data_IF_880843313084
#
_entry.id   IF_880843313084
#
_cell.length_a   1.000
_cell.length_b   1.000
_cell.length_c   1.000
_cell.angle_alpha   90.00
_cell.angle_beta   90.00
_cell.angle_gamma   90.00
#
_symmetry.space_group_name_H-M   'P 1'
#
loop_
_entity.id
_entity.type
_entity.pdbx_description
1 polymer ?
#
# COMPACT_ATOMS: atom_id res chain seq x y z
N UNK A 1 4.39 14.84 35.21
CA UNK A 1 2.94 13.94 34.43
C UNK A 1 3.45 15.07 32.96
N UNK A 2 3.96 13.92 32.32
CA UNK A 2 3.98 14.29 30.74
C UNK A 2 2.83 14.22 30.18
N UNK A 3 1.66 14.79 30.21
CA UNK A 3 0.41 14.88 28.71
C UNK A 3 0.63 14.86 27.68
N UNK A 4 0.55 13.12 27.59
CA UNK A 4 0.78 12.94 25.80
C UNK A 4 -0.49 13.57 25.30
N UNK A 5 0.41 14.74 24.28
CA UNK A 5 -0.26 15.74 23.65
C UNK A 5 -0.79 14.56 22.35
N UNK A 6 -2.35 13.42 22.81
CA UNK A 6 -2.54 13.17 21.60
C UNK A 6 -3.53 13.90 20.45
N UNK A 7 -2.59 14.54 19.93
CA UNK A 7 -3.39 14.86 18.70
C UNK A 7 -4.06 14.35 17.72
N UNK A 8 -5.73 14.12 18.34
CA UNK A 8 -6.45 13.46 17.48
C UNK A 8 -6.89 14.17 16.14
N UNK A 9 -6.09 14.10 15.38
CA UNK A 9 -6.55 14.65 14.22
C UNK A 9 -7.76 14.46 13.51
N UNK A 10 -8.67 15.55 13.48
CA UNK A 10 -9.81 14.97 12.41
C UNK A 10 -9.31 15.10 11.09
N UNK A 11 -9.46 14.26 10.71
CA UNK A 11 -9.38 14.10 9.39
C UNK A 11 -10.71 13.66 7.79
N UNK A 12 -10.46 13.90 6.88
CA UNK A 12 -11.68 13.32 5.88
C UNK A 12 -11.83 11.79 5.86
N UNK A 13 -12.35 11.02 5.39
CA UNK A 13 -12.24 9.27 5.29
C UNK A 13 -13.10 8.84 4.06
N UNK A 14 -12.07 8.58 3.05
CA UNK A 14 -12.72 7.74 1.96
C UNK A 14 -12.67 6.11 2.56
N UNK A 15 -14.05 5.77 2.25
CA UNK A 15 -13.70 4.11 2.38
C UNK A 15 -14.31 3.65 0.93
N UNK A 16 -12.94 2.86 0.81
CA UNK A 16 -12.92 2.01 -0.39
C UNK A 16 -12.89 0.23 -0.32
N UNK A 17 -13.49 -0.21 -1.05
CA UNK A 17 -12.98 -1.87 -0.98
C UNK A 17 -11.22 -1.90 -1.59
N UNK A 18 -10.59 -1.45 -0.69
CA UNK A 18 -9.15 -1.97 -1.37
C UNK A 18 -8.02 -1.60 0.00
N UNK A 19 -7.03 -1.66 0.00
CA UNK A 19 -6.48 -1.20 1.22
C UNK A 19 -5.10 -0.59 0.43
N UNK A 20 -4.34 0.75 0.80
CA UNK A 20 -3.58 1.53 0.75
C UNK A 20 -2.36 0.84 1.58
N UNK A 21 -1.14 1.14 0.90
CA UNK A 21 0.00 0.75 2.01
C UNK A 21 0.81 2.43 1.98
N UNK A 22 1.69 2.53 3.10
CA UNK A 22 2.86 3.68 2.99
C UNK A 22 3.55 3.86 1.03
N UNK A 23 3.75 4.65 1.16
CA UNK A 23 4.53 4.73 -0.23
C UNK A 23 3.82 4.13 -1.89
N UNK A 24 2.67 3.89 -1.77
CA UNK A 24 1.66 3.47 -2.41
C UNK A 24 1.31 4.47 -3.37
N UNK A 25 1.47 4.13 -4.62
CA UNK A 25 0.49 5.40 -5.51
C UNK A 25 -0.47 4.87 -5.95
N UNK A 26 -2.24 5.37 -5.54
CA UNK A 26 -2.84 5.07 -6.46
C UNK A 26 -3.85 5.30 -7.22
N UNK A 27 -4.05 5.26 -8.54
CA UNK A 27 -4.94 6.68 -9.22
C UNK A 27 -6.68 6.14 -8.57
N UNK A 28 -7.52 7.35 -8.66
CA UNK A 28 -8.68 7.48 -8.12
C UNK A 28 -9.64 8.00 -9.30
N UNK A 29 -10.75 7.91 -9.15
CA UNK A 29 -11.29 8.55 -10.06
C UNK A 29 -13.11 8.75 -9.52
N UNK A 30 -12.71 9.82 -9.56
CA UNK A 30 -13.96 10.79 -8.10
C UNK A 30 -15.39 11.45 -9.21
N UNK A 31 -16.25 10.38 -8.99
CA UNK A 31 -17.53 10.37 -9.60
C UNK A 31 -19.31 10.72 -8.33
N UNK A 32 -18.96 10.54 -7.00
CA UNK A 32 -19.33 10.53 -5.93
C UNK A 32 -19.80 11.95 -6.09
N UNK A 33 -21.08 12.87 -5.82
CA UNK A 33 -20.95 14.06 -5.02
C UNK A 33 -20.08 14.54 -3.57
N UNK A 34 -20.45 13.47 -2.69
CA UNK A 34 -19.74 13.75 -1.10
C UNK A 34 -18.29 13.14 -1.46
N UNK A 35 -17.82 12.88 -2.60
CA UNK A 35 -15.91 12.33 -2.54
C UNK A 35 -15.40 13.96 -3.42
N UNK A 36 -16.19 14.42 -4.24
CA UNK A 36 -15.67 15.86 -5.24
C UNK A 36 -15.84 16.91 -4.21
N UNK A 37 -16.35 16.94 -2.87
CA UNK A 37 -16.63 17.90 -2.11
C UNK A 37 -15.70 17.60 -0.76
N UNK A 38 -15.06 16.39 -0.66
CA UNK A 38 -14.13 16.42 0.05
C UNK A 38 -12.62 15.95 -0.37
N UNK A 39 -12.71 16.02 -2.19
CA UNK A 39 -11.29 16.24 -2.60
C UNK A 39 -11.00 17.57 -3.18
N UNK A 40 -12.67 18.37 -3.13
CA UNK A 40 -12.38 19.73 -3.50
C UNK A 40 -11.73 20.49 -2.07
N UNK A 41 -12.50 20.02 -0.81
CA UNK A 41 -11.63 20.78 0.37
C UNK A 41 -10.33 20.17 0.61
N UNK A 42 -9.48 19.13 0.33
CA UNK A 42 -8.42 18.11 0.55
C UNK A 42 -7.46 19.39 -0.47
N UNK A 43 -8.20 19.44 -1.67
CA UNK A 43 -6.99 20.19 -2.45
C UNK A 43 -6.95 21.80 -1.93
N UNK A 44 -7.95 22.36 -1.76
CA UNK A 44 -7.88 23.69 -1.18
C UNK A 44 -7.32 23.86 -0.15
N UNK A 45 -7.04 23.27 1.02
CA UNK A 45 -6.37 23.73 2.03
C UNK A 45 -5.37 22.50 2.29
N UNK A 46 -4.72 21.72 1.23
CA UNK A 46 -3.63 21.14 1.52
C UNK A 46 -3.57 20.21 2.11
N UNK A 47 -4.85 19.47 2.29
CA UNK A 47 -5.08 18.24 3.47
C UNK A 47 -5.15 17.41 2.88
N UNK A 48 -3.98 16.17 3.69
CA UNK A 48 -4.69 14.68 3.73
C UNK A 48 -6.15 14.42 3.99
N UNK A 49 -6.49 13.21 3.59
CA UNK A 49 -7.42 12.17 3.78
C UNK A 49 -6.92 11.07 4.14
N UNK A 50 -7.79 10.18 4.94
CA UNK A 50 -7.40 8.98 5.32
C UNK A 50 -8.52 7.88 4.51
N UNK A 51 -7.50 6.39 3.72
CA UNK A 51 -8.05 5.64 3.28
C UNK A 51 -8.33 4.73 3.95
N UNK A 52 -9.55 3.72 4.19
CA UNK A 52 -9.91 3.00 5.16
C UNK A 52 -10.69 1.65 4.40
N UNK A 53 -10.51 0.46 4.72
CA UNK A 53 -11.25 -0.70 3.58
C UNK A 53 -12.99 -0.25 4.63
N UNK A 54 -13.74 -0.60 3.59
CA UNK A 54 -14.93 -0.47 3.71
C UNK A 54 -15.86 -1.92 4.34
N UNK A 55 -15.03 -2.89 5.07
CA UNK A 55 -15.84 -3.73 4.90
C UNK A 55 -15.66 -4.06 6.50
N UNK A 56 -17.05 -3.91 6.96
CA UNK A 56 -17.64 -4.03 8.79
C UNK A 56 -16.91 -5.01 9.42
N UNK A 57 -16.42 -5.95 8.81
CA UNK A 57 -16.11 -6.91 10.07
C UNK A 57 -14.01 -6.33 10.85
N UNK A 58 -13.72 -5.62 10.41
CA UNK A 58 -12.40 -5.72 11.18
C UNK A 58 -12.90 -4.50 12.41
N UNK A 59 -12.52 -5.01 13.77
CA UNK A 59 -12.70 -5.01 14.98
C UNK A 59 -11.65 -3.49 15.08
N UNK A 60 -10.70 -3.58 14.54
CA UNK A 60 -9.54 -2.36 14.07
C UNK A 60 -9.66 -1.59 12.79
N UNK A 61 -10.17 -0.55 12.49
CA UNK A 61 -10.16 0.38 11.75
C UNK A 61 -9.03 1.50 11.51
N UNK A 62 -7.79 0.03 10.62
CA UNK A 62 -6.69 0.56 10.48
C UNK A 62 -6.63 1.21 9.12
N UNK A 63 -6.10 2.22 8.60
CA UNK A 63 -5.98 3.09 7.38
C UNK A 63 -4.61 3.71 7.08
N UNK A 64 -4.28 3.85 5.83
CA UNK A 64 -3.44 4.89 5.59
C UNK A 64 -4.06 6.27 4.89
N UNK A 65 -2.85 7.51 5.72
CA UNK A 65 -3.19 8.69 4.95
C UNK A 65 -2.85 8.62 3.43
N UNK A 66 -3.65 9.31 2.61
CA UNK A 66 -3.07 9.41 1.58
C UNK A 66 -3.39 11.38 1.02
N UNK A 67 -1.98 11.39 0.09
CA UNK A 67 -1.83 12.58 -0.29
C UNK A 67 -2.31 12.61 -1.79
N UNK A 68 -2.68 14.19 -2.15
CA UNK A 68 -3.02 14.17 -3.75
C UNK A 68 -1.66 14.56 -3.93
N UNK A 69 -1.22 13.20 -5.08
CA UNK A 69 -0.07 13.40 -5.60
C UNK A 69 0.16 14.50 -7.02
N UNK A 70 -1.29 13.95 -7.84
CA UNK A 70 -1.49 14.77 -8.88
C UNK A 70 -3.10 14.69 -9.32
N UNK A 71 -3.54 15.93 -9.92
CA UNK A 71 -4.61 16.03 -10.62
C UNK A 71 -4.51 15.79 -12.00
N UNK A 72 -5.02 14.18 -12.34
CA UNK A 72 -4.93 13.74 -13.82
C UNK A 72 -5.47 14.26 -14.56
N UNK A 73 -7.03 14.82 -14.41
CA UNK A 73 -8.36 15.43 -15.13
C UNK A 73 -9.26 16.24 -14.25
N UNK A 74 -9.93 17.61 -14.41
CA UNK A 74 -10.80 17.63 -14.34
C UNK A 74 -11.64 18.02 -14.76
N UNK A 75 -12.80 17.08 -15.39
CA UNK A 75 -13.87 17.45 -16.57
C UNK A 75 -14.68 18.46 -15.66
N UNK A 76 -14.64 19.83 -16.71
CA UNK A 76 -15.21 20.96 -16.38
C UNK A 76 -16.64 21.21 -16.52
N UNK A 77 -17.64 20.13 -17.12
CA UNK A 77 -19.06 20.15 -16.71
C UNK A 77 -19.42 18.84 -16.17
N UNK A 78 -18.77 18.47 -15.36
CA UNK A 78 -19.33 16.84 -14.51
C UNK A 78 -18.93 17.16 -13.13
N UNK A 79 -17.67 18.29 -12.87
CA UNK A 79 -16.98 18.16 -11.29
C UNK A 79 -16.26 16.97 -10.88
N UNK A 80 -15.86 15.63 -12.13
CA UNK A 80 -15.08 14.61 -11.91
C UNK A 80 -13.77 14.48 -11.38
N UNK A 81 -13.23 14.34 -11.00
CA UNK A 81 -12.00 14.41 -10.70
C UNK A 81 -10.98 12.51 -11.13
N UNK A 82 -9.77 12.81 -11.47
CA UNK A 82 -8.92 11.59 -11.83
C UNK A 82 -7.68 12.00 -11.37
N UNK A 83 -7.54 11.77 -10.17
CA UNK A 83 -6.18 12.07 -9.32
C UNK A 83 -5.52 10.98 -8.56
N UNK A 84 -4.03 11.00 -9.01
CA UNK A 84 -3.19 9.89 -8.16
C UNK A 84 -2.73 10.98 -6.66
N UNK A 85 -3.21 9.73 -5.77
CA UNK A 85 -2.88 9.79 -4.75
C UNK A 85 -1.64 8.53 -4.42
N UNK A 86 -0.54 9.27 -3.31
CA UNK A 86 0.09 8.57 -2.08
C UNK A 86 -0.14 8.24 -0.92
N UNK A 87 0.18 7.13 -0.59
CA UNK A 87 -0.24 6.46 0.60
C UNK A 87 1.02 6.96 1.40
N UNK A 88 0.97 7.63 3.10
CA UNK A 88 2.19 8.30 3.74
C UNK A 88 2.04 7.76 4.65
N UNK A 89 1.10 7.72 5.76
CA UNK A 89 1.46 6.84 6.99
C UNK A 89 0.17 6.25 7.48
N UNK A 90 0.24 5.11 8.19
CA UNK A 90 -0.55 4.26 8.88
C UNK A 90 -1.64 5.08 10.19
N UNK A 91 -2.53 5.26 10.21
CA UNK A 91 -3.35 5.48 11.32
C UNK A 91 -4.43 4.56 11.68
N UNK A 92 -5.12 4.61 13.01
CA UNK A 92 -6.44 3.94 13.83
C UNK A 92 -7.48 4.90 14.02
N UNK A 93 -8.49 4.65 13.41
CA UNK A 93 -10.21 5.03 13.77
C UNK A 93 -10.04 5.03 14.98
N UNK A 94 -10.35 6.43 16.20
CA UNK A 94 -10.65 6.65 17.40
C UNK A 94 -12.32 6.63 17.32
N UNK A 95 -12.93 7.52 16.73
CA UNK A 95 -14.40 7.75 16.82
C UNK A 95 -14.56 8.50 15.11
N UNK A 96 -15.62 8.74 14.63
CA UNK A 96 -16.37 8.68 12.97
C UNK A 96 -16.94 10.53 13.73
N UNK A 97 -16.94 10.81 12.88
CA UNK A 97 -17.89 12.69 12.83
C UNK A 97 -18.16 12.62 11.42
N UNK A 98 -19.47 12.91 11.36
CA UNK A 98 -21.04 12.93 10.41
C UNK A 98 -21.54 14.31 10.20
N UNK A 99 -20.15 15.60 10.71
CA UNK A 99 -21.44 16.75 10.71
C UNK A 99 -21.20 17.22 8.66
N UNK A 100 -20.08 16.90 8.06
CA UNK A 100 -20.24 17.05 6.77
C UNK A 100 -21.01 15.77 5.99
N UNK A 101 -21.29 16.27 4.77
CA UNK A 101 -21.65 15.45 3.28
C UNK A 101 -20.64 13.84 3.25
N UNK A 102 -19.57 14.19 3.82
CA UNK A 102 -18.49 13.05 3.65
C UNK A 102 -18.13 12.50 5.40
N UNK A 103 -17.71 11.83 5.40
CA UNK A 103 -17.12 11.21 6.55
C UNK A 103 -15.92 11.39 6.68
N UNK A 104 -15.51 12.04 8.10
CA UNK A 104 -14.81 12.50 9.04
C UNK A 104 -14.27 11.56 10.21
N UNK A 105 -13.12 11.44 10.45
CA UNK A 105 -12.86 10.47 11.97
C UNK A 105 -11.49 11.00 12.58
N UNK A 106 -11.60 10.84 14.28
CA UNK A 106 -10.60 11.39 14.76
C UNK A 106 -9.64 10.49 14.74
N UNK A 107 -8.37 10.35 14.27
CA UNK A 107 -7.55 9.21 14.30
C UNK A 107 -6.04 9.33 15.09
N UNK A 108 -5.46 8.22 15.18
CA UNK A 108 -4.51 8.09 16.22
C UNK A 108 -3.25 7.69 15.21
N UNK A 109 -2.09 8.06 14.72
CA UNK A 109 -0.84 7.18 14.13
C UNK A 109 -1.09 6.04 14.35
N UNK A 110 -0.85 4.78 13.73
CA UNK A 110 -0.43 3.34 14.22
C UNK A 110 1.15 3.51 13.69
N UNK A 111 1.43 3.51 14.84
CA UNK A 111 2.96 3.43 14.86
C UNK A 111 3.23 2.05 15.19
N UNK A 112 4.69 1.55 14.29
CA UNK A 112 5.43 0.42 15.26
C UNK A 112 5.72 0.12 16.59
N UNK A 113 5.57 -1.10 16.80
CA UNK A 113 6.32 -0.98 18.91
C UNK A 113 7.83 -1.70 18.06
N UNK A 114 8.64 -1.86 17.18
CA UNK A 114 9.74 -2.48 16.76
C UNK A 114 9.58 -1.88 15.51
N UNK A 115 10.32 -1.42 15.62
CA UNK A 115 11.01 -0.98 13.52
C UNK A 115 12.72 -1.33 13.80
N UNK A 116 12.91 -1.50 14.46
CA UNK A 116 14.51 -2.21 14.36
C UNK A 116 14.00 -3.30 12.97
N UNK A 117 15.43 -2.82 12.14
CA UNK A 117 15.37 -3.56 11.05
C UNK A 117 16.38 -4.67 11.01
N UNK A 118 15.93 -5.67 10.95
CA UNK A 118 17.06 -6.57 10.28
C UNK A 118 17.48 -6.81 8.90
N UNK A 119 18.59 -6.40 9.08
CA UNK A 119 19.36 -6.07 7.85
C UNK A 119 19.67 -7.46 6.87
N UNK A 120 20.07 -8.40 7.47
CA UNK A 120 19.83 -9.62 6.40
C UNK A 120 19.07 -10.02 6.15
N UNK A 121 17.73 -10.15 7.06
CA UNK A 121 16.09 -10.74 6.29
C UNK A 121 15.88 -9.29 5.02
N UNK A 122 16.51 -8.08 5.40
CA UNK A 122 15.57 -7.42 4.48
C UNK A 122 16.56 -7.16 3.25
N UNK A 123 18.17 -7.54 2.93
CA UNK A 123 18.73 -7.85 1.96
C UNK A 123 18.43 -9.49 1.75
N UNK A 124 17.94 -10.18 1.86
CA UNK A 124 17.44 -11.77 1.61
C UNK A 124 16.03 -11.58 0.88
N UNK A 125 15.06 -10.42 1.60
CA UNK A 125 13.80 -10.09 1.35
C UNK A 125 14.48 -9.10 -0.28
N UNK A 126 15.28 -8.51 -0.40
CA UNK A 126 15.43 -7.64 -2.06
C UNK A 126 16.00 -8.37 -2.92
N UNK A 127 17.03 -9.75 -2.26
CA UNK A 127 17.21 -10.73 -3.46
C UNK A 127 16.20 -11.44 -4.00
N UNK A 128 15.20 -11.96 -3.61
CA UNK A 128 14.00 -12.34 -4.03
C UNK A 128 13.07 -11.24 -4.60
N UNK A 129 12.76 -10.08 -4.30
CA UNK A 129 12.19 -9.34 -5.17
C UNK A 129 13.05 -9.16 -6.54
N UNK A 130 13.98 -8.82 -6.57
CA UNK A 130 14.89 -8.89 -7.83
C UNK A 130 14.91 -10.06 -8.64
N UNK A 131 14.54 -11.04 -8.05
CA UNK A 131 14.41 -12.17 -9.34
C UNK A 131 13.58 -12.39 -9.49
N UNK A 132 12.10 -11.66 -8.43
CA UNK A 132 10.48 -11.64 -9.20
C UNK A 132 10.49 -10.86 -10.61
N UNK A 133 11.67 -9.28 -10.02
CA UNK A 133 11.20 -8.68 -11.05
C UNK A 133 11.95 -8.61 -12.57
N UNK A 134 12.82 -9.78 -12.24
CA UNK A 134 13.85 -10.35 -13.92
C UNK A 134 12.93 -11.16 -14.56
N UNK A 135 12.22 -11.94 -13.77
CA UNK A 135 11.58 -13.39 -14.22
C UNK A 135 10.38 -12.47 -14.89
N UNK A 136 9.55 -11.62 -13.90
CA UNK A 136 8.92 -10.47 -15.09
C UNK A 136 9.18 -9.90 -16.26
N UNK A 137 10.48 -10.07 -16.67
CA UNK A 137 11.33 -8.91 -17.45
C UNK A 137 11.32 -7.39 -17.16
N UNK A 138 11.42 -7.09 -15.97
CA UNK A 138 11.64 -5.92 -15.55
C UNK A 138 13.28 -5.46 -15.26
N UNK A 139 14.04 -5.82 -15.94
CA UNK A 139 15.38 -5.96 -16.05
C UNK A 139 16.02 -4.19 -16.54
N UNK A 140 14.73 -3.74 -17.45
CA UNK A 140 15.70 -2.04 -17.51
C UNK A 140 15.53 -1.81 -16.39
N UNK A 141 13.91 -1.88 -15.99
CA UNK A 141 13.52 -0.85 -14.47
C UNK A 141 14.32 -0.81 -12.94
N UNK A 142 15.01 -2.17 -13.23
CA UNK A 142 15.80 -2.47 -11.91
C UNK A 142 17.57 -1.90 -11.80
N UNK A 143 17.78 -1.14 -13.09
CA UNK A 143 18.97 -0.65 -12.87
C UNK A 143 18.92 0.73 -12.77
N UNK A 144 17.33 1.25 -12.38
CA UNK A 144 17.11 2.62 -12.16
C UNK A 144 16.70 2.69 -10.65
N UNK A 145 16.23 1.66 -10.23
CA UNK A 145 15.60 1.40 -8.59
C UNK A 145 16.81 1.36 -8.01
N UNK A 146 16.31 2.85 -6.86
CA UNK A 146 17.66 1.89 -5.59
C UNK A 146 16.69 0.68 -4.69
N UNK A 147 18.17 0.30 -4.19
CA UNK A 147 17.79 -0.70 -3.11
C UNK A 147 16.52 0.06 -1.79
N UNK A 148 15.59 -0.93 -1.88
CA UNK A 148 14.49 -0.81 -1.16
C UNK A 148 15.26 -0.99 0.38
N UNK A 149 15.11 0.18 0.86
CA UNK A 149 15.48 -0.20 2.86
C UNK A 149 14.25 -0.36 3.95
N UNK A 150 13.02 -0.96 3.12
CA UNK A 150 12.10 -1.01 4.45
C UNK A 150 11.00 -1.66 3.50
N UNK A 151 10.10 -2.96 4.18
CA UNK A 151 8.94 -3.45 3.74
C UNK A 151 8.30 -2.75 2.75
N UNK A 152 7.54 -1.53 3.53
CA UNK A 152 6.81 -1.05 2.79
C UNK A 152 7.40 -0.04 1.16
N UNK A 153 8.34 -0.19 1.29
CA UNK A 153 9.25 0.40 -0.25
C UNK A 153 8.97 -0.90 -0.85
N UNK A 154 9.27 -1.96 -0.65
CA UNK A 154 9.39 -3.21 -1.21
C UNK A 154 7.75 -3.33 -1.92
N UNK A 155 7.15 -3.38 -0.45
CA UNK A 155 5.33 -3.56 -1.16
C UNK A 155 5.12 -2.94 -2.13
N UNK A 156 5.18 -1.50 -2.36
CA UNK A 156 5.25 -0.50 -3.04
C UNK A 156 5.28 -0.81 -4.67
N UNK A 157 6.41 -1.92 -4.79
CA UNK A 157 6.96 -2.18 -6.23
C UNK A 157 6.27 -3.50 -6.55
N UNK A 158 4.97 -4.30 -5.51
CA UNK A 158 4.82 -5.34 -5.79
C UNK A 158 3.10 -5.36 -6.24
N UNK A 159 2.70 -5.63 -7.34
CA UNK A 159 1.01 -6.24 -6.99
C UNK A 159 0.40 -7.13 -6.20
N UNK A 160 0.49 -6.98 -5.05
CA UNK A 160 -0.11 -7.65 -3.45
C UNK A 160 -1.71 -7.94 -3.61
N UNK A 161 -2.10 -9.11 -3.45
CA UNK A 161 -3.32 -9.27 -2.77
C UNK A 161 -3.55 -8.18 -1.85
N UNK A 162 -5.35 -8.11 -1.46
CA UNK A 162 -6.15 -7.34 -0.57
C UNK A 162 -5.89 -7.97 0.67
N UNK A 163 -5.18 -8.97 0.97
CA UNK A 163 -5.19 -9.64 2.44
C UNK A 163 -4.07 -9.76 2.57
N UNK A 164 -3.07 -9.76 1.61
CA UNK A 164 -1.77 -9.60 2.33
C UNK A 164 -1.80 -8.09 2.56
N UNK A 165 -1.61 -7.58 1.92
CA UNK A 165 -1.78 -5.22 2.45
C UNK A 165 -2.32 -5.20 3.46
N UNK A 166 -3.70 -5.90 3.59
CA UNK A 166 -4.47 -5.88 5.13
C UNK A 166 -3.05 -6.52 6.10
N UNK A 167 -2.65 -7.39 6.02
CA UNK A 167 -1.92 -7.75 6.97
C UNK A 167 -0.44 -7.05 6.74
N UNK A 168 0.20 -6.23 6.04
CA UNK A 168 1.01 -5.89 6.18
C UNK A 168 1.09 -4.16 6.94
N UNK A 169 -0.30 -3.57 6.45
CA UNK A 169 -0.97 -2.50 7.24
C UNK A 169 -0.99 -2.37 8.64
N UNK A 170 -1.24 -3.84 9.29
CA UNK A 170 -2.26 -3.75 10.56
C UNK A 170 -0.96 -4.72 11.57
N UNK A 171 0.54 -5.18 10.71
CA UNK A 171 1.74 -5.21 11.47
C UNK A 171 2.55 -3.86 11.58
N UNK A 172 2.74 -4.32 13.58
CA UNK A 172 3.95 -2.96 14.01
C UNK A 172 4.91 -3.79 14.33
N UNK A 173 5.62 -4.37 13.53
CA UNK A 173 7.08 -4.45 13.17
C UNK A 173 7.60 -4.63 11.84
N UNK A 174 8.54 -4.28 11.80
CA UNK A 174 9.49 -4.09 10.81
C UNK A 174 9.50 -5.43 10.17
N UNK A 175 10.21 -6.52 11.03
CA UNK A 175 10.58 -7.76 10.83
C UNK A 175 9.59 -8.44 10.66
N UNK A 176 8.22 -8.77 11.05
CA UNK A 176 6.78 -9.38 10.64
C UNK A 176 6.59 -8.88 9.18
N UNK A 177 6.51 -7.51 8.74
CA UNK A 177 6.08 -6.92 7.57
C UNK A 177 7.50 -7.69 5.85
N UNK A 178 8.74 -7.63 6.78
CA UNK A 178 9.80 -8.40 6.00
C UNK A 178 9.43 -10.07 5.81
N UNK A 179 9.14 -10.65 6.56
CA UNK A 179 8.98 -12.41 6.64
C UNK A 179 7.42 -12.30 6.35
N UNK A 180 6.65 -11.51 6.13
CA UNK A 180 5.31 -11.63 5.35
C UNK A 180 5.38 -11.16 3.42
N UNK A 181 6.77 -10.07 3.04
CA UNK A 181 6.73 -10.00 2.11
C UNK A 181 8.03 -11.05 1.27
N UNK A 182 8.68 -11.37 1.96
CA UNK A 182 9.88 -12.79 1.75
C UNK A 182 9.24 -13.97 1.69
N UNK A 183 8.25 -14.35 2.05
CA UNK A 183 7.04 -15.16 1.98
C UNK A 183 5.83 -15.42 0.58
N UNK A 184 6.03 -14.40 0.58
CA UNK A 184 5.24 -13.37 -1.14
C UNK A 184 5.83 -13.90 -2.34
N UNK A 185 7.45 -13.43 -1.80
CA UNK A 185 7.93 -13.62 -3.32
C UNK A 185 8.26 -14.70 -3.20
N UNK A 186 8.82 -15.23 -2.53
CA UNK A 186 9.10 -16.55 -2.78
C UNK A 186 8.16 -17.79 -3.57
N UNK A 187 6.66 -17.66 -2.89
CA UNK A 187 5.59 -18.05 -3.76
C UNK A 187 4.92 -17.35 -5.09
N UNK A 188 5.58 -16.72 -5.30
CA UNK A 188 5.39 -15.81 -6.50
C UNK A 188 6.56 -16.21 -7.59
N UNK A 189 7.58 -16.47 -7.17
CA UNK A 189 9.00 -17.08 -8.01
C UNK A 189 8.41 -18.53 -8.43
N UNK A 190 8.16 -19.63 -7.44
CA UNK A 190 7.63 -20.89 -7.91
C UNK A 190 6.56 -20.88 -8.66
N UNK A 191 4.99 -19.75 -8.50
CA UNK A 191 4.46 -19.67 -9.77
C UNK A 191 4.80 -19.35 -10.97
N UNK A 192 5.40 -18.15 -11.17
CA UNK A 192 5.92 -17.91 -12.52
C UNK A 192 7.04 -18.78 -13.42
N UNK A 193 7.39 -19.77 -12.25
CA UNK A 193 8.82 -20.76 -12.90
C UNK A 193 7.47 -22.34 -13.32
N UNK A 194 6.10 -22.21 -12.41
CA UNK A 194 5.36 -23.43 -12.98
C UNK A 194 4.75 -22.79 -14.19
N UNK A 195 4.48 -21.34 -14.07
CA UNK A 195 3.63 -21.22 -15.34
C UNK A 195 4.21 -21.00 -16.69
N UNK A 196 5.46 -20.36 -16.71
CA UNK A 196 6.58 -20.25 -17.75
C UNK A 196 7.50 -21.25 -17.81
N UNK A 197 7.61 -22.91 -17.62
CA UNK A 197 8.81 -23.82 -17.63
C UNK A 197 10.36 -23.35 -18.80
N UNK A 198 9.71 -22.84 -19.75
CA UNK A 198 10.40 -22.73 -20.92
C UNK A 198 12.03 -21.47 -20.27
N UNK A 199 11.03 -20.17 -19.23
CA UNK A 199 12.02 -19.23 -19.27
C UNK A 199 12.80 -19.61 -17.89
N UNK A 200 12.43 -20.96 -17.14
CA UNK A 200 13.16 -20.90 -16.22
C UNK A 200 14.38 -22.09 -16.07
N UNK A 201 14.33 -22.43 -17.42
CA UNK A 201 15.71 -23.34 -17.50
C UNK A 201 15.43 -24.64 -17.04
N UNK A 202 14.62 -25.54 -16.71
CA UNK A 202 14.24 -26.49 -16.38
C UNK A 202 14.26 -27.11 -17.66
N UNK A 203 15.32 -27.59 -18.59
CA UNK A 203 15.24 -28.88 -19.59
C UNK A 203 14.66 -30.03 -19.16
N UNK A 204 13.88 -30.37 -19.25
CA UNK A 204 13.51 -32.20 -19.12
C UNK A 204 14.59 -32.40 -19.41
N UNK A 205 15.13 -33.23 -18.33
CA UNK A 205 15.94 -34.22 -18.67
C UNK A 205 15.43 -35.73 -19.15
N UNK A 206 14.30 -35.68 -19.48
CA UNK A 206 13.21 -37.13 -19.90
C UNK A 206 13.59 -37.48 -21.41
N UNK A 207 14.44 -36.74 -22.08
CA UNK A 207 14.57 -37.43 -23.41
C UNK A 207 15.79 -38.11 -23.97
N UNK A 208 16.72 -38.28 -22.80
CA UNK A 208 17.80 -39.59 -23.20
C UNK A 208 17.57 -40.56 -22.61
N UNK A 209 16.50 -41.12 -22.57
CA UNK A 209 16.39 -43.17 -22.26
C UNK A 209 15.67 -43.49 -23.92
N UNK A 210 16.27 -44.04 -24.69
CA UNK A 210 16.33 -44.68 -25.77
C UNK A 210 17.75 -45.47 -26.36
#
# INVERSE_FOLDING_TARGET
MYFDNIMNDKIPIFSLPLVLLPGEKLPLHIFESKYKKMIEYCLKHNQKFGIINSKKNDTLSIGCTAEISQVVGAEGSTGEYDIIVTGIERFIVKSYNYSKDYKQAYVKTWQDIDDSIDEILLLETNVFLYEVLMKLGASSKIAQINMPKAAFEISSMLDIDKRAKKMLLKSQSEKDRLIILKRILKKAIVKIDYEDPIQSGYHNYSQFEA
#
